data_IF_707238120157
#
_entry.id   IF_707238120157
#
_cell.length_a   1.000
_cell.length_b   1.000
_cell.length_c   1.000
_cell.angle_alpha   90.00
_cell.angle_beta   90.00
_cell.angle_gamma   90.00
#
_symmetry.space_group_name_H-M   'P 1'
#
loop_
_entity.id
_entity.type
_entity.pdbx_description
1 polymer ?
#
# COMPACT_ATOMS: atom_id res chain seq x y z
N UNK A 1 7.21 37.29 39.94
CA UNK A 1 7.73 37.81 38.94
C UNK A 1 7.47 36.51 37.94
N UNK A 2 6.51 36.48 37.00
CA UNK A 2 5.90 35.02 36.75
C UNK A 2 6.41 35.32 34.98
N UNK A 3 7.44 33.93 35.26
CA UNK A 3 8.12 33.45 33.72
C UNK A 3 7.12 33.14 32.81
N UNK A 4 6.46 33.94 32.18
CA UNK A 4 5.21 33.85 31.39
C UNK A 4 6.20 33.68 29.83
N UNK A 5 6.83 33.10 29.63
CA UNK A 5 7.72 33.34 28.20
C UNK A 5 6.93 32.87 27.55
N UNK A 6 5.60 33.14 26.51
CA UNK A 6 5.14 32.22 25.86
C UNK A 6 5.61 31.11 24.36
N UNK A 7 5.50 29.92 24.99
CA UNK A 7 5.85 29.41 24.00
C UNK A 7 4.32 29.34 22.65
N UNK A 8 4.95 30.31 21.62
CA UNK A 8 4.15 29.93 20.64
C UNK A 8 4.78 30.51 19.36
N UNK A 9 5.14 29.32 19.00
CA UNK A 9 6.21 29.16 17.56
C UNK A 9 6.24 27.66 17.14
N UNK A 10 5.46 26.82 17.11
CA UNK A 10 5.54 25.40 16.67
C UNK A 10 4.48 25.01 16.31
N UNK A 11 3.36 25.65 15.20
CA UNK A 11 2.43 25.02 14.64
C UNK A 11 2.33 25.48 13.06
N UNK A 12 3.06 25.77 12.62
CA UNK A 12 3.37 26.12 10.85
C UNK A 12 3.62 24.49 10.53
N UNK A 13 4.41 23.36 10.83
CA UNK A 13 4.58 22.20 10.10
C UNK A 13 3.56 21.29 9.53
N UNK A 14 2.19 21.50 9.62
CA UNK A 14 1.35 20.60 9.20
C UNK A 14 0.96 20.98 7.55
N UNK A 15 1.51 21.79 6.92
CA UNK A 15 0.97 22.11 5.63
C UNK A 15 1.46 21.03 4.62
N UNK A 16 2.44 20.52 4.86
CA UNK A 16 3.34 19.57 3.56
C UNK A 16 3.14 18.12 3.71
N UNK A 17 2.19 17.24 4.45
CA UNK A 17 1.61 16.22 3.92
C UNK A 17 0.36 16.47 2.95
N UNK A 18 1.02 17.24 1.95
CA UNK A 18 0.36 17.15 0.57
C UNK A 18 -0.23 15.92 0.23
N UNK A 19 -1.67 15.76 0.20
CA UNK A 19 -2.25 14.42 -0.29
C UNK A 19 -1.40 13.90 -1.46
N UNK A 20 -0.68 13.03 -1.48
CA UNK A 20 -0.20 11.85 -2.45
C UNK A 20 -1.22 12.07 -3.59
N UNK A 21 -1.28 13.13 -4.56
CA UNK A 21 -1.60 13.63 -5.67
C UNK A 21 -2.43 11.91 -5.91
N UNK A 22 -3.52 11.67 -5.82
CA UNK A 22 -4.20 10.40 -6.28
C UNK A 22 -3.98 10.63 -7.91
N UNK A 23 -3.02 10.48 -8.71
CA UNK A 23 -2.96 10.52 -10.37
C UNK A 23 -3.47 9.39 -10.70
N UNK A 24 -4.86 9.19 -10.60
CA UNK A 24 -5.70 8.02 -11.07
C UNK A 24 -5.00 7.61 -12.33
N UNK A 25 -4.18 6.47 -12.72
CA UNK A 25 -3.89 5.83 -13.66
C UNK A 25 -4.88 4.82 -14.09
N UNK A 26 -5.87 4.97 -15.06
CA UNK A 26 -6.43 3.67 -15.44
C UNK A 26 -6.07 2.86 -16.76
N UNK A 27 -5.66 1.89 -16.21
CA UNK A 27 -4.85 0.72 -16.80
C UNK A 27 -6.67 -0.34 -17.18
N UNK A 28 -6.36 -0.34 -18.88
CA UNK A 28 -7.19 -1.56 -19.24
C UNK A 28 -7.02 -3.17 -19.05
N UNK A 29 -7.35 -3.54 -17.95
CA UNK A 29 -7.41 -5.35 -17.67
C UNK A 29 -7.82 -5.80 -18.82
N UNK A 30 -9.40 -5.74 -19.26
CA UNK A 30 -10.32 -6.79 -20.06
C UNK A 30 -9.50 -7.21 -21.28
N UNK A 31 -9.17 -8.74 -20.88
CA UNK A 31 -8.26 -9.81 -21.97
C UNK A 31 -7.16 -10.37 -21.05
N UNK A 32 -6.30 -9.44 -20.21
CA UNK A 32 -5.57 -10.54 -19.05
C UNK A 32 -5.95 -11.27 -18.53
N UNK A 33 -5.12 -12.32 -18.52
CA UNK A 33 -5.20 -13.71 -17.70
C UNK A 33 -5.11 -12.98 -16.38
N UNK A 34 -6.37 -13.50 -15.10
CA UNK A 34 -6.37 -13.21 -13.61
C UNK A 34 -4.70 -13.17 -12.61
N UNK A 35 -4.49 -14.25 -13.08
CA UNK A 35 -2.83 -14.49 -12.80
C UNK A 35 -2.25 -13.41 -13.13
N UNK A 36 -2.22 -12.82 -14.33
CA UNK A 36 -1.29 -11.78 -14.75
C UNK A 36 -1.64 -10.22 -13.88
N UNK A 37 -2.91 -9.58 -13.99
CA UNK A 37 -3.39 -8.82 -13.35
C UNK A 37 -2.95 -9.00 -11.88
N UNK A 38 -3.22 -10.17 -11.50
CA UNK A 38 -2.71 -10.26 -9.56
C UNK A 38 -1.37 -10.08 -9.48
N UNK A 39 -0.75 -10.70 -10.34
CA UNK A 39 0.95 -10.28 -10.25
C UNK A 39 1.00 -9.01 -9.90
N UNK A 40 0.73 -8.19 -11.00
CA UNK A 40 1.35 -7.00 -11.17
C UNK A 40 0.17 -6.13 -9.70
N UNK A 41 -0.44 -6.34 -9.44
CA UNK A 41 -1.66 -5.86 -8.27
C UNK A 41 -0.56 -6.42 -6.79
N UNK A 42 0.19 -7.80 -6.60
CA UNK A 42 1.06 -8.22 -5.44
C UNK A 42 2.23 -7.34 -6.03
N UNK A 43 3.23 -6.95 -6.85
CA UNK A 43 3.69 -5.81 -7.06
C UNK A 43 3.93 -5.36 -6.74
N UNK A 44 2.86 -4.37 -7.38
CA UNK A 44 2.22 -3.19 -7.06
C UNK A 44 2.45 -2.82 -5.01
N UNK A 45 1.92 -3.85 -4.63
CA UNK A 45 1.33 -3.67 -3.37
C UNK A 45 2.55 -3.64 -2.45
N UNK A 46 3.59 -4.75 -2.79
CA UNK A 46 4.90 -5.63 -2.41
C UNK A 46 5.46 -3.94 -2.23
N UNK A 47 5.59 -3.30 -3.40
CA UNK A 47 6.24 -1.86 -3.00
C UNK A 47 6.19 -1.23 -2.54
N UNK A 48 4.36 -0.86 -2.36
CA UNK A 48 3.99 0.60 -1.17
C UNK A 48 4.49 -0.05 0.03
N UNK A 49 3.98 -1.36 0.08
CA UNK A 49 3.84 -1.75 1.56
C UNK A 49 5.06 -1.56 2.25
N UNK A 50 6.25 -2.31 1.36
CA UNK A 50 7.78 -1.76 1.85
C UNK A 50 8.15 -0.40 2.36
N UNK A 51 7.76 0.64 1.21
CA UNK A 51 8.28 1.77 1.79
C UNK A 51 7.33 2.52 3.00
N UNK A 52 6.51 2.04 3.63
CA UNK A 52 5.34 2.18 4.66
C UNK A 52 6.33 1.99 5.67
N UNK A 53 6.76 0.27 6.02
CA UNK A 53 7.67 -0.84 6.86
C UNK A 53 8.83 -0.72 6.84
N UNK A 54 9.59 0.24 6.25
CA UNK A 54 10.76 0.01 5.80
C UNK A 54 11.26 0.50 6.84
N UNK A 55 11.67 0.21 8.49
CA UNK A 55 11.95 1.45 9.69
C UNK A 55 11.16 1.40 10.83
N UNK A 56 10.24 0.48 10.67
CA UNK A 56 8.98 -0.38 11.63
C UNK A 56 10.19 -1.09 12.58
N UNK A 57 9.91 -1.29 13.67
CA UNK A 57 10.80 -2.24 14.62
C UNK A 57 9.59 -3.46 14.38
N UNK A 58 8.97 -3.81 13.77
CA UNK A 58 7.92 -5.41 13.56
C UNK A 58 7.90 -5.25 11.74
N UNK A 59 8.89 -4.18 10.82
CA UNK A 59 8.79 -4.38 9.46
C UNK A 59 8.12 -5.78 8.90
N UNK A 60 9.00 -6.75 9.27
CA UNK A 60 8.72 -8.27 8.88
C UNK A 60 7.46 -8.94 9.05
N UNK A 61 6.92 -8.47 10.42
CA UNK A 61 5.40 -8.71 10.29
C UNK A 61 4.75 -8.03 9.64
N UNK A 62 4.25 -6.89 9.93
CA UNK A 62 3.90 -5.69 9.21
C UNK A 62 3.11 -5.82 7.71
N UNK A 63 4.88 -6.44 6.85
CA UNK A 63 5.03 -6.01 5.26
C UNK A 63 4.33 -7.27 4.80
N UNK A 64 3.86 -8.38 5.11
CA UNK A 64 3.27 -9.49 4.93
C UNK A 64 1.59 -9.48 4.71
N UNK A 65 1.02 -8.68 6.13
CA UNK A 65 0.17 -8.43 6.19
C UNK A 65 -0.49 -7.32 5.49
N UNK A 66 0.59 -6.04 5.41
CA UNK A 66 0.23 -4.71 4.54
C UNK A 66 -0.22 -6.03 2.78
N UNK A 67 0.74 -6.28 2.56
CA UNK A 67 0.41 -7.08 1.38
C UNK A 67 -0.80 -7.59 0.92
N UNK A 68 -1.34 -8.04 1.69
CA UNK A 68 -2.48 -9.06 1.97
C UNK A 68 -3.49 -8.21 1.75
N UNK A 69 -3.65 -7.38 3.01
CA UNK A 69 -4.89 -6.48 2.92
C UNK A 69 -5.01 -5.64 1.85
N UNK A 70 -3.92 -5.04 1.19
CA UNK A 70 -4.40 -4.26 -0.26
C UNK A 70 -4.51 -5.09 -1.58
N UNK A 71 -3.70 -6.31 -1.26
CA UNK A 71 -4.16 -6.92 -2.95
C UNK A 71 -5.31 -7.18 -2.77
N UNK A 72 -5.83 -7.78 -1.68
CA UNK A 72 -7.53 -8.19 -1.12
C UNK A 72 -8.75 -6.69 -1.89
N UNK A 73 -7.89 -5.82 -0.92
CA UNK A 73 -8.78 -4.88 -1.07
C UNK A 73 -8.87 -4.16 -2.69
N UNK A 74 -7.48 -4.07 -3.27
CA UNK A 74 -7.37 -4.05 -4.59
C UNK A 74 -8.22 -4.61 -5.54
N UNK A 75 -8.11 -6.28 -5.17
CA UNK A 75 -8.77 -6.88 -6.23
C UNK A 75 -10.66 -7.04 -5.87
N UNK A 76 -11.24 -6.85 -5.31
CA UNK A 76 -12.37 -6.51 -4.59
C UNK A 76 -12.93 -5.04 -5.18
N UNK A 77 -12.44 -4.05 -5.44
CA UNK A 77 -12.78 -2.88 -5.62
C UNK A 77 -12.52 -2.81 -7.78
N UNK A 78 -11.36 -4.04 -8.33
CA UNK A 78 -11.65 -3.83 -9.55
C UNK A 78 -13.46 -4.76 -9.93
N UNK A 79 -13.83 -5.87 -9.24
CA UNK A 79 -14.93 -6.25 -9.73
C UNK A 79 -15.41 -7.22 -10.36
N UNK A 80 -13.90 -8.08 -10.62
CA UNK A 80 -13.79 -8.79 -11.52
C UNK A 80 -14.20 -10.29 -11.26
N UNK A 81 -15.00 -10.79 -11.55
CA UNK A 81 -15.21 -12.46 -10.94
C UNK A 81 -14.31 -13.44 -11.07
N UNK A 82 -13.20 -13.31 -12.16
CA UNK A 82 -12.43 -14.84 -12.23
C UNK A 82 -11.33 -14.62 -11.33
N UNK A 83 -10.64 -12.38 -11.15
CA UNK A 83 -9.98 -12.33 -10.81
C UNK A 83 -10.07 -12.28 -8.93
N UNK A 84 -11.86 -11.98 -8.36
CA UNK A 84 -11.53 -12.19 -7.31
C UNK A 84 -11.33 -13.79 -6.84
N UNK A 85 -11.84 -14.69 -7.83
CA UNK A 85 -12.08 -16.35 -7.43
C UNK A 85 -10.49 -16.62 -7.34
N UNK A 86 -9.34 -16.03 -8.31
CA UNK A 86 -8.40 -16.48 -8.55
C UNK A 86 -7.41 -16.08 -7.16
N UNK A 87 -7.88 -15.10 -6.64
CA UNK A 87 -7.35 -14.45 -5.39
C UNK A 87 -7.28 -14.97 -3.95
N UNK A 88 -9.04 -15.53 -3.86
CA UNK A 88 -9.22 -16.47 -3.36
C UNK A 88 -8.59 -17.96 -2.69
N UNK A 89 -8.14 -18.27 -4.20
CA UNK A 89 -8.26 -19.91 -4.36
C UNK A 89 -6.32 -19.22 -4.29
N UNK A 90 -4.92 -18.35 -4.19
CA UNK A 90 -4.59 -18.06 -3.96
C UNK A 90 -3.92 -17.03 -3.62
N UNK A 91 -3.55 -17.13 -1.56
CA UNK A 91 -3.60 -15.97 -1.20
C UNK A 91 -2.41 -15.24 -1.40
N UNK A 92 -2.56 -13.83 -1.35
CA UNK A 92 -1.15 -13.02 -1.37
C UNK A 92 0.12 -13.12 -0.63
N UNK A 93 1.36 -13.31 -1.27
CA UNK A 93 2.45 -13.55 -0.50
C UNK A 93 3.34 -12.12 -0.81
N UNK A 94 4.18 -11.63 0.15
CA UNK A 94 4.82 -10.21 -0.56
C UNK A 94 6.19 -11.34 -1.49
N UNK A 95 6.62 -10.22 -2.27
CA UNK A 95 7.72 -10.76 -2.79
C UNK A 95 8.71 -11.06 -1.88
N UNK A 96 9.59 -11.47 -2.20
CA UNK A 96 10.85 -12.41 -1.44
C UNK A 96 11.96 -10.73 -1.39
N UNK A 97 11.90 -10.19 -0.11
CA UNK A 97 12.86 -8.88 -0.33
C UNK A 97 13.99 -9.33 0.05
N UNK A 98 14.46 -10.54 -0.24
CA UNK A 98 15.85 -10.95 -0.42
C UNK A 98 16.82 -10.60 -1.50
N UNK A 99 16.15 -10.07 -2.65
CA UNK A 99 16.86 -9.96 -3.91
C UNK A 99 16.40 -8.45 -4.13
N UNK A 100 16.29 -7.82 -3.38
CA UNK A 100 16.60 -5.82 -3.53
C UNK A 100 18.21 -5.27 -2.67
#
# INVERSE_FOLDING_TARGET
MIRSAALALSALALLAAAPAGAAEVRVKVAGRAAADVRADIVKAASTVCWQDVRGESLAMYLYPACVRSSVNDAVAKLGDADLIAYNAANPAKPLEVAAR
#
